data_IF_986076930476
#
_entry.id   IF_986076930476
#
_cell.length_a   1.000
_cell.length_b   1.000
_cell.length_c   1.000
_cell.angle_alpha   90.00
_cell.angle_beta   90.00
_cell.angle_gamma   90.00
#
_symmetry.space_group_name_H-M   'P 1'
#
loop_
_entity.id
_entity.type
_entity.pdbx_description
1 polymer ?
#
# COMPACT_ATOMS: atom_id res chain seq x y z
N UNK A 1 3.60 -2.73 -40.91
CA UNK A 1 3.23 -2.70 -39.33
C UNK A 1 1.22 -2.88 -39.98
N UNK A 2 0.83 -1.59 -40.20
CA UNK A 2 -0.94 -1.55 -40.43
C UNK A 2 -1.08 -2.65 -41.41
N UNK A 3 -0.11 -2.72 -42.91
CA UNK A 3 -0.62 -3.16 -44.08
C UNK A 3 -0.55 -4.97 -44.21
N UNK A 4 0.14 -5.13 -43.21
CA UNK A 4 0.58 -6.55 -42.31
C UNK A 4 -0.62 -6.85 -41.68
N UNK A 5 -0.83 -6.54 -40.69
CA UNK A 5 -2.35 -6.75 -40.01
C UNK A 5 -3.79 -6.90 -40.89
N UNK A 6 -3.46 -6.07 -41.93
CA UNK A 6 -4.57 -5.92 -42.96
C UNK A 6 -4.86 -7.36 -43.70
N UNK A 7 -3.40 -8.21 -44.35
CA UNK A 7 -3.05 -9.36 -44.76
C UNK A 7 -3.46 -10.47 -44.31
N UNK A 8 -3.42 -10.49 -42.59
CA UNK A 8 -4.07 -11.69 -41.28
C UNK A 8 -4.92 -11.23 -41.29
N UNK A 9 -6.27 -10.47 -42.03
CA UNK A 9 -7.38 -10.05 -40.53
C UNK A 9 -8.19 -11.38 -40.90
N UNK A 10 -8.23 -12.05 -41.87
CA UNK A 10 -9.24 -13.22 -42.36
C UNK A 10 -8.76 -14.26 -40.77
N UNK A 11 -7.48 -14.25 -40.64
CA UNK A 11 -7.04 -15.48 -39.69
C UNK A 11 -7.21 -14.85 -38.45
N UNK A 12 -7.43 -13.43 -37.91
CA UNK A 12 -7.31 -13.17 -36.90
C UNK A 12 -9.17 -12.91 -36.79
N UNK A 13 -10.08 -12.84 -37.58
CA UNK A 13 -11.37 -12.90 -37.53
C UNK A 13 -11.90 -14.17 -37.39
N UNK A 14 -11.29 -15.10 -37.85
CA UNK A 14 -11.64 -16.63 -38.02
C UNK A 14 -11.11 -17.20 -36.57
N UNK A 15 -10.08 -16.93 -35.68
CA UNK A 15 -9.52 -17.04 -34.28
C UNK A 15 -10.28 -16.22 -33.56
N UNK A 16 -11.09 -14.93 -33.71
CA UNK A 16 -11.67 -14.74 -32.65
C UNK A 16 -13.29 -15.29 -32.70
N UNK A 17 -13.56 -15.95 -34.00
CA UNK A 17 -15.07 -16.41 -34.06
C UNK A 17 -14.67 -17.84 -33.31
N UNK A 18 -13.86 -18.18 -33.49
CA UNK A 18 -13.85 -19.53 -32.74
C UNK A 18 -13.61 -19.44 -31.30
N UNK A 19 -12.62 -19.00 -30.53
CA UNK A 19 -12.56 -18.59 -29.05
C UNK A 19 -13.75 -17.65 -28.47
N UNK A 20 -14.76 -16.83 -29.04
CA UNK A 20 -16.19 -16.54 -29.12
C UNK A 20 -17.14 -16.92 -28.03
N UNK A 21 -17.30 -18.52 -28.40
CA UNK A 21 -18.31 -19.32 -27.72
C UNK A 21 -18.05 -19.81 -26.03
N UNK A 22 -16.40 -19.69 -25.98
CA UNK A 22 -16.11 -20.39 -24.80
C UNK A 22 -15.54 -19.06 -24.13
N UNK A 23 -15.87 -17.64 -24.49
CA UNK A 23 -15.43 -16.88 -24.08
C UNK A 23 -17.19 -15.95 -23.39
N UNK A 24 -18.17 -16.77 -23.84
CA UNK A 24 -19.12 -16.38 -23.75
C UNK A 24 -19.60 -17.49 -22.56
N UNK A 25 -18.98 -18.76 -22.41
CA UNK A 25 -19.58 -19.38 -21.30
C UNK A 25 -18.59 -19.20 -20.09
N UNK A 26 -16.98 -18.15 -20.12
CA UNK A 26 -16.97 -18.10 -19.05
C UNK A 26 -17.00 -16.13 -18.74
N UNK A 27 -18.45 -16.01 -19.27
CA UNK A 27 -18.76 -14.70 -18.41
C UNK A 27 -18.34 -13.40 -19.29
N UNK A 28 -17.20 -13.61 -20.40
CA UNK A 28 -16.71 -12.55 -20.61
C UNK A 28 -15.45 -12.47 -20.14
N UNK A 29 -15.04 -12.96 -19.15
CA UNK A 29 -13.67 -13.25 -18.61
C UNK A 29 -12.34 -13.21 -19.44
N UNK A 30 -11.60 -12.27 -20.24
CA UNK A 30 -11.01 -12.84 -20.79
C UNK A 30 -9.38 -13.26 -19.74
N UNK A 31 -9.07 -14.42 -19.86
CA UNK A 31 -7.92 -15.27 -19.13
C UNK A 31 -7.29 -14.22 -18.45
N UNK A 32 -6.57 -13.95 -17.55
CA UNK A 32 -5.87 -12.88 -16.82
C UNK A 32 -4.54 -13.57 -16.62
N UNK A 33 -3.57 -13.39 -17.27
CA UNK A 33 -1.77 -14.12 -17.54
C UNK A 33 -1.98 -14.71 -16.09
N UNK A 34 -1.49 -15.59 -15.36
CA UNK A 34 -1.55 -16.32 -14.35
C UNK A 34 -0.44 -15.00 -13.28
N UNK A 35 1.18 -14.30 -13.91
CA UNK A 35 1.60 -13.34 -13.81
C UNK A 35 0.96 -12.48 -12.62
N UNK A 36 -0.10 -11.93 -13.00
CA UNK A 36 -1.66 -10.94 -11.99
C UNK A 36 -1.78 -11.29 -10.69
N UNK A 37 -1.16 -12.73 -10.15
CA UNK A 37 -1.57 -13.32 -9.11
C UNK A 37 -0.57 -12.21 -7.70
N UNK A 38 0.69 -12.31 -8.39
CA UNK A 38 1.98 -11.90 -7.74
C UNK A 38 2.07 -10.02 -7.39
N UNK A 39 1.55 -9.92 -8.17
CA UNK A 39 1.74 -8.12 -8.43
C UNK A 39 0.63 -7.72 -7.59
N UNK A 40 -0.76 -8.11 -7.58
CA UNK A 40 -1.71 -8.34 -6.33
C UNK A 40 -1.53 -8.79 -4.88
N UNK A 41 -0.76 -9.49 -4.75
CA UNK A 41 -0.13 -10.23 -3.54
C UNK A 41 0.67 -9.12 -2.53
N UNK A 42 1.99 -8.47 -3.52
CA UNK A 42 2.76 -7.19 -3.53
C UNK A 42 1.70 -6.19 -2.62
N UNK A 43 0.76 -5.68 -3.39
CA UNK A 43 0.01 -4.93 -3.55
C UNK A 43 -0.85 -5.16 -2.08
N UNK A 44 -1.65 -5.93 -1.53
CA UNK A 44 -2.67 -6.52 -0.75
C UNK A 44 -1.22 -6.82 1.14
N UNK A 45 0.26 -7.33 0.64
CA UNK A 45 1.57 -7.29 1.88
C UNK A 45 1.59 -5.38 2.06
N UNK A 46 1.78 -4.83 0.85
CA UNK A 46 2.17 -3.73 1.34
C UNK A 46 1.24 -2.92 2.41
N UNK A 47 -0.33 -2.84 2.30
CA UNK A 47 -1.36 -2.40 2.62
C UNK A 47 -1.62 -2.99 3.89
N UNK A 48 -1.19 -4.25 4.09
CA UNK A 48 -1.38 -5.09 5.97
C UNK A 48 -0.13 -4.33 7.00
N UNK A 49 1.20 -3.71 6.24
CA UNK A 49 2.17 -3.77 7.36
C UNK A 49 2.00 -2.50 8.11
N UNK A 50 1.14 -1.86 7.45
CA UNK A 50 1.30 -0.38 8.13
C UNK A 50 -0.74 -0.17 8.74
N UNK A 51 -1.20 -0.98 8.85
CA UNK A 51 -2.34 -1.14 9.50
C UNK A 51 -2.04 -2.06 11.20
N UNK A 52 -1.37 -2.85 10.60
CA UNK A 52 -0.81 -4.30 11.77
C UNK A 52 -0.25 -3.29 12.40
N UNK A 53 1.02 -2.62 12.11
CA UNK A 53 1.96 -1.31 13.12
C UNK A 53 1.11 -0.31 13.85
N UNK A 54 -0.21 -0.20 12.87
CA UNK A 54 -0.86 0.87 13.99
C UNK A 54 -1.74 0.37 14.86
N UNK A 55 -2.29 -0.84 14.59
CA UNK A 55 -3.11 -1.58 15.76
C UNK A 55 -2.46 -1.90 16.98
N UNK A 56 -1.60 -2.24 16.32
CA UNK A 56 -0.59 -3.33 17.13
C UNK A 56 0.42 -2.60 18.37
N UNK A 57 1.20 -1.10 17.52
CA UNK A 57 2.58 -0.89 18.18
C UNK A 57 1.89 1.09 18.26
N UNK A 58 0.45 1.58 17.75
CA UNK A 58 0.26 3.19 17.94
C UNK A 58 -0.95 3.30 18.56
N UNK A 59 -1.30 4.28 19.56
CA UNK A 59 -2.25 4.69 20.28
C UNK A 59 -2.72 6.03 19.25
N UNK A 60 -4.25 5.82 19.12
CA UNK A 60 -4.67 7.22 18.32
C UNK A 60 -5.46 7.53 19.62
N UNK A 61 -4.94 9.18 19.57
CA UNK A 61 -6.05 10.39 20.29
C UNK A 61 -5.26 11.64 20.26
N UNK A 62 -6.44 12.82 20.37
CA UNK A 62 -6.36 13.88 20.22
C UNK A 62 -5.09 14.47 20.92
N UNK A 63 -5.06 14.42 22.04
CA UNK A 63 -3.95 15.24 22.71
C UNK A 63 -2.30 14.40 22.88
N UNK A 64 -2.50 13.42 21.83
CA UNK A 64 -1.15 12.51 21.33
C UNK A 64 -0.37 13.29 20.30
N UNK A 65 1.17 13.21 20.33
CA UNK A 65 2.33 13.56 19.75
C UNK A 65 3.11 12.68 18.76
N UNK A 66 3.86 12.59 18.18
CA UNK A 66 4.89 11.69 18.25
C UNK A 66 5.82 12.90 16.82
N UNK A 67 6.69 12.82 16.36
CA UNK A 67 7.58 13.07 15.47
C UNK A 67 7.84 11.80 14.88
N UNK A 68 7.83 12.73 13.49
CA UNK A 68 7.95 11.67 12.08
C UNK A 68 9.09 10.88 11.86
N UNK A 69 10.17 11.24 12.12
CA UNK A 69 11.52 9.99 12.68
C UNK A 69 11.21 9.00 13.19
N UNK A 70 10.42 9.57 14.72
CA UNK A 70 10.75 8.73 15.99
C UNK A 70 9.45 7.92 15.31
N UNK A 71 8.55 7.84 14.98
CA UNK A 71 7.23 6.76 14.07
C UNK A 71 7.98 6.34 13.35
N UNK A 72 9.00 6.43 12.31
CA UNK A 72 9.28 6.09 11.18
C UNK A 72 10.21 4.75 11.45
N UNK A 73 10.94 5.54 12.45
CA UNK A 73 12.05 4.07 12.85
C UNK A 73 11.63 3.03 13.65
N UNK A 74 10.40 3.37 14.64
CA UNK A 74 9.50 2.07 15.04
C UNK A 74 8.74 1.12 14.28
N UNK A 75 8.21 1.87 13.02
CA UNK A 75 7.86 1.08 11.70
C UNK A 75 8.65 0.22 11.14
N UNK A 76 10.05 0.86 10.99
CA UNK A 76 11.45 0.23 10.29
C UNK A 76 11.35 -1.29 11.43
N UNK A 77 11.95 -1.30 12.63
CA UNK A 77 11.67 -2.11 13.67
C UNK A 77 10.90 -3.12 13.98
N UNK A 78 9.53 -2.76 13.31
CA UNK A 78 8.24 -3.43 13.89
C UNK A 78 8.26 -3.95 12.49
N UNK A 79 8.81 -3.82 11.00
CA UNK A 79 8.92 -4.71 9.75
C UNK A 79 10.20 -5.71 10.28
N UNK A 80 10.91 -5.11 10.21
CA UNK A 80 12.52 -6.27 10.78
C UNK A 80 11.88 -7.27 11.35
N UNK A 81 10.99 -7.16 12.60
CA UNK A 81 10.61 -8.27 13.77
C UNK A 81 10.15 -9.57 13.01
N UNK A 82 9.12 -8.21 11.77
CA UNK A 82 8.33 -9.55 11.67
C UNK A 82 8.44 -10.02 10.03
N UNK A 83 9.89 -9.82 9.66
CA UNK A 83 10.62 -10.38 7.70
C UNK A 83 9.14 -9.55 6.95
N UNK A 84 9.18 -8.38 7.33
CA UNK A 84 8.59 -7.45 6.55
C UNK A 84 9.54 -6.17 5.62
N UNK A 85 9.04 -5.88 4.52
CA UNK A 85 9.94 -4.90 3.71
C UNK A 85 9.01 -3.57 3.91
N UNK A 86 9.84 -2.53 4.52
CA UNK A 86 9.62 -1.71 4.89
C UNK A 86 8.97 -0.84 3.61
N UNK A 87 8.19 0.10 3.49
CA UNK A 87 7.46 1.02 2.59
C UNK A 87 8.67 2.18 2.43
N UNK A 88 8.41 3.15 1.84
CA UNK A 88 9.38 4.32 1.32
C UNK A 88 8.76 5.49 2.53
N UNK A 89 9.92 6.16 3.34
CA UNK A 89 8.82 7.59 4.58
C UNK A 89 8.38 8.26 3.63
N UNK A 90 8.18 8.72 2.96
CA UNK A 90 6.75 9.10 1.76
C UNK A 90 5.54 8.73 2.29
N UNK A 91 5.61 7.87 1.48
CA UNK A 91 4.33 6.68 1.51
C UNK A 91 3.63 6.24 2.80
N UNK A 92 4.58 6.22 3.70
CA UNK A 92 4.08 5.90 5.42
C UNK A 92 3.88 7.41 6.00
N UNK A 93 4.26 8.50 5.22
CA UNK A 93 3.71 9.66 6.03
C UNK A 93 2.41 9.97 5.40
N UNK A 94 1.99 9.55 4.00
CA UNK A 94 0.81 9.93 3.39
C UNK A 94 -0.09 8.49 4.05
N UNK A 95 0.26 7.77 4.00
CA UNK A 95 -0.95 6.72 4.97
C UNK A 95 -1.15 7.09 6.20
N UNK A 96 -0.11 7.81 7.04
CA UNK A 96 -0.12 7.91 8.40
C UNK A 96 -1.35 9.24 8.14
N UNK A 97 -1.04 10.54 7.49
CA UNK A 97 -1.78 11.02 7.32
C UNK A 97 -3.33 11.17 6.96
N UNK A 98 -3.80 10.03 6.37
CA UNK A 98 -5.30 9.65 5.97
C UNK A 98 -5.58 9.04 7.13
N UNK A 99 -5.36 8.73 7.90
CA UNK A 99 -5.96 8.00 9.07
C UNK A 99 -6.55 8.58 9.97
N UNK A 100 -8.15 8.63 10.16
CA UNK A 100 -8.97 9.64 10.92
C UNK A 100 -8.38 10.05 12.27
N UNK A 101 -8.56 11.62 12.19
CA UNK A 101 -7.92 11.81 13.55
C UNK A 101 -6.38 12.40 14.08
N UNK A 102 -5.53 12.12 12.75
CA UNK A 102 -4.43 12.45 12.41
C UNK A 102 -3.84 13.61 11.54
N UNK A 103 -3.42 14.26 12.11
CA UNK A 103 -2.37 15.90 11.48
C UNK A 103 -1.53 15.99 11.42
N UNK A 104 -0.74 15.81 10.29
CA UNK A 104 0.61 16.40 9.83
C UNK A 104 0.76 17.66 10.28
N UNK A 105 1.75 18.42 11.33
CA UNK A 105 2.11 19.25 11.26
C UNK A 105 3.89 19.36 12.29
N UNK A 106 4.05 20.75 12.46
CA UNK A 106 5.77 20.39 13.04
C UNK A 106 5.27 21.12 14.59
N UNK A 107 5.97 20.78 15.26
CA UNK A 107 5.69 20.81 16.64
C UNK A 107 7.35 20.73 17.85
N UNK A 108 7.25 21.20 18.99
CA UNK A 108 8.16 20.99 19.54
C UNK A 108 7.59 19.66 20.82
N UNK A 109 8.77 18.82 20.60
CA UNK A 109 8.07 17.58 22.27
C UNK A 109 9.28 17.67 23.20
N UNK A 110 9.29 18.05 24.32
CA UNK A 110 9.79 17.90 25.43
C UNK A 110 11.12 18.69 25.03
N UNK A 111 10.98 20.36 24.59
CA UNK A 111 12.14 20.92 24.61
C UNK A 111 12.62 20.72 22.89
N UNK A 112 13.07 20.26 22.62
CA UNK A 112 13.30 19.71 21.06
C UNK A 112 13.15 21.10 20.06
N UNK A 113 13.80 20.79 18.67
CA UNK A 113 13.91 21.80 18.02
C UNK A 113 12.56 21.18 17.46
N UNK A 114 12.08 22.48 16.58
CA UNK A 114 10.79 22.76 15.79
C UNK A 114 10.81 21.61 14.77
N UNK A 115 10.75 20.05 14.88
CA UNK A 115 10.52 19.15 13.59
C UNK A 115 9.00 18.71 13.35
N UNK A 116 8.82 18.06 11.73
CA UNK A 116 7.91 17.42 11.72
C UNK A 116 7.42 16.68 12.36
N UNK A 117 5.97 16.54 12.26
CA UNK A 117 5.28 14.69 13.09
C UNK A 117 3.98 15.22 12.73
N UNK A 118 3.37 13.99 13.48
CA UNK A 118 1.99 13.90 13.54
C UNK A 118 1.38 14.22 14.80
N UNK A 119 0.17 14.73 14.91
CA UNK A 119 -0.92 14.80 16.26
C UNK A 119 -1.50 13.80 15.50
N UNK A 120 -2.26 13.40 16.70
CA UNK A 120 -3.34 12.27 16.78
C UNK A 120 -2.90 10.76 16.88
N UNK A 121 -1.60 10.85 17.26
CA UNK A 121 -1.07 9.00 16.90
C UNK A 121 0.42 9.05 17.94
N UNK A 122 0.40 8.33 18.94
CA UNK A 122 1.57 8.21 19.48
C UNK A 122 1.54 6.57 19.51
N UNK A 123 2.87 6.20 19.94
CA UNK A 123 3.93 4.31 20.01
C UNK A 123 2.90 4.45 21.35
N UNK A 124 2.70 3.15 21.27
CA UNK A 124 2.58 2.22 22.77
C UNK A 124 3.80 2.49 23.79
N UNK A 125 3.42 2.66 25.00
CA UNK A 125 4.46 2.56 25.92
C UNK A 125 4.54 1.15 26.48
N UNK A 126 5.54 0.23 25.89
CA UNK A 126 6.46 -0.84 26.32
C UNK A 126 5.86 -0.84 27.80
N UNK A 127 5.21 -1.54 28.49
CA UNK A 127 5.07 -2.05 29.90
C UNK A 127 6.48 -3.20 29.52
N UNK A 128 7.51 -2.87 30.36
CA UNK A 128 8.45 -3.56 30.79
C UNK A 128 8.03 -3.94 32.44
#
# INVERSE_FOLDING_TARGET
>A
MADELKKEADVIFSLAIKELPKLIEENYQFAAPADSVNTLADYAFEQTSIDTFVENRCVLGSSHKIHAVDLYEAYIGFCRSNAVSPISRNLFSQKISSLPGVEGSRFRINGSASNRGFKGITLKKKFN
#
